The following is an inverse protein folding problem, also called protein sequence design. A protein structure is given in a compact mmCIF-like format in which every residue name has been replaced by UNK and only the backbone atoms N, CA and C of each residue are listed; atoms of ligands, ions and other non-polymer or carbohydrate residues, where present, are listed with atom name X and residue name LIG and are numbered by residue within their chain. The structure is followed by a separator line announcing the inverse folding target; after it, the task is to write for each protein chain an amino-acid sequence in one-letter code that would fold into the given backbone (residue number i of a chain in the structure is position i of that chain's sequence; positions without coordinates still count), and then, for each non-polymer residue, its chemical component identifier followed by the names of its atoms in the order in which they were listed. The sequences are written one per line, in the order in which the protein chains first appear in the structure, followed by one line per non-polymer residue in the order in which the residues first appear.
data_IF_141942104319
#
_entry.id   IF_141942104319
#
_cell.length_a   1.000
_cell.length_b   1.000
_cell.length_c   1.000
_cell.angle_alpha   90.00
_cell.angle_beta   90.00
_cell.angle_gamma   90.00
#
_symmetry.space_group_name_H-M   'P 1'
#
loop_
_entity.id
_entity.type
_entity.pdbx_description
1 polymer ?
#
# COMPACT_ATOMS: atom_id res chain seq x y z
N UNK A 1 -2.62 -9.96 8.67
CA UNK A 1 -1.97 -9.66 7.38
C UNK A 1 -0.30 -10.18 7.39
N UNK A 2 0.24 -10.94 6.44
CA UNK A 2 1.32 -11.39 6.22
C UNK A 2 2.36 -9.68 5.41
N UNK A 3 3.35 -9.60 5.57
CA UNK A 3 3.84 -8.80 4.82
C UNK A 3 3.71 -8.17 3.80
N UNK A 4 3.90 -9.82 3.11
CA UNK A 4 3.73 -10.24 1.61
C UNK A 4 1.86 -9.66 1.34
N UNK A 5 1.25 -9.61 1.44
CA UNK A 5 -0.60 -9.30 1.53
C UNK A 5 -0.04 -8.15 1.52
N UNK A 6 0.50 -7.23 2.29
CA UNK A 6 0.43 -5.74 2.35
C UNK A 6 1.06 -5.65 0.92
N UNK A 7 2.25 -5.60 0.96
CA UNK A 7 2.85 -5.67 -0.22
C UNK A 7 2.10 -5.63 -1.75
N UNK A 8 1.58 -6.72 -1.61
CA UNK A 8 0.91 -6.95 -3.01
C UNK A 8 -0.67 -5.98 -2.71
N UNK A 9 -1.06 -5.68 -1.85
CA UNK A 9 -2.50 -5.17 -2.17
C UNK A 9 -1.54 -3.50 -1.84
N UNK A 10 -0.94 -2.71 -1.33
CA UNK A 10 -0.58 -1.69 -1.93
C UNK A 10 0.40 -1.47 -3.06
N UNK A 11 0.66 -2.62 -4.28
CA UNK A 11 0.87 -2.73 -5.17
C UNK A 11 -0.27 -2.16 -6.05
N UNK A 12 -1.07 -3.13 -6.09
CA UNK A 12 -2.56 -3.23 -6.53
C UNK A 12 -2.94 -1.70 -6.65
N UNK A 13 -3.25 -1.19 -5.77
CA UNK A 13 -3.98 -0.03 -5.15
C UNK A 13 -2.78 1.21 -5.15
N UNK A 14 -2.00 1.71 -5.47
CA UNK A 14 -1.09 2.71 -5.44
C UNK A 14 -1.16 2.72 -7.06
N UNK A 15 -2.10 2.92 -7.40
CA UNK A 15 -1.90 3.43 -9.48
C UNK A 15 -2.80 4.40 -9.39
N UNK A 16 -2.06 5.35 -10.28
CA UNK A 16 -3.13 7.01 -10.82
C UNK A 16 -3.81 6.67 -11.19
N UNK A 17 -4.88 7.21 -10.80
CA UNK A 17 -6.34 6.70 -11.28
C UNK A 17 -7.01 8.23 -11.98
N UNK A 18 -7.13 8.73 -12.84
CA UNK A 18 -7.75 10.10 -13.44
C UNK A 18 -8.48 10.04 -14.55
N UNK A 19 -9.91 10.75 -14.29
CA UNK A 19 -10.58 10.92 -15.02
C UNK A 19 -10.72 12.36 -15.88
N UNK A 20 -10.77 12.10 -17.01
CA UNK A 20 -10.44 13.99 -17.89
C UNK A 20 -12.15 13.77 -18.95
N UNK A 21 -12.55 15.48 -18.43
CA UNK A 21 -13.42 15.51 -19.30
C UNK A 21 -13.71 16.88 -20.12
N UNK A 22 -14.08 16.17 -21.20
CA UNK A 22 -13.74 16.23 -22.60
C UNK A 22 -14.41 18.49 -22.44
N UNK A 23 -13.58 19.51 -23.11
CA UNK A 23 -14.33 20.40 -23.29
C UNK A 23 -15.41 20.82 -24.35
N UNK A 24 -16.70 20.86 -24.10
CA UNK A 24 -17.95 21.27 -25.17
C UNK A 24 -18.96 20.06 -24.74
N UNK A 25 -18.82 19.52 -24.16
CA UNK A 25 -19.64 18.10 -23.23
C UNK A 25 -19.17 16.72 -24.25
N UNK A 26 -19.20 15.83 -23.17
CA UNK A 26 -18.78 14.51 -24.21
C UNK A 26 -18.11 13.41 -23.27
N UNK A 27 -18.53 12.13 -23.28
CA UNK A 27 -18.13 11.19 -22.81
C UNK A 27 -16.59 11.31 -21.83
N UNK A 28 -16.65 10.96 -20.65
CA UNK A 28 -15.81 11.29 -19.64
C UNK A 28 -14.62 9.98 -19.83
N UNK A 29 -13.25 10.21 -20.01
CA UNK A 29 -12.18 8.75 -20.24
C UNK A 29 -11.76 9.00 -19.16
N UNK A 30 -11.60 7.39 -18.24
CA UNK A 30 -11.30 7.00 -17.28
C UNK A 30 -9.80 6.41 -17.69
N UNK A 31 -9.03 6.75 -16.92
CA UNK A 31 -7.30 6.14 -16.82
C UNK A 31 -7.21 5.73 -15.78
N UNK A 32 -6.63 4.51 -15.71
CA UNK A 32 -5.65 3.98 -14.47
C UNK A 32 -4.01 3.88 -15.09
N UNK A 33 -3.48 4.38 -14.85
CA UNK A 33 -1.72 4.27 -14.89
C UNK A 33 -1.60 5.09 -16.45
N UNK A 34 -2.35 5.79 -16.89
CA UNK A 34 -2.06 6.33 -18.00
C UNK A 34 -3.01 5.52 -18.69
N UNK A 35 -3.43 4.45 -18.85
CA UNK A 35 -4.13 3.43 -19.64
C UNK A 35 -5.70 3.81 -19.64
N UNK A 36 -6.30 3.94 -20.70
CA UNK A 36 -7.90 4.20 -20.90
C UNK A 36 -8.07 2.63 -20.33
N UNK A 37 -9.70 3.01 -19.35
CA UNK A 37 -10.29 1.98 -19.01
C UNK A 37 -12.07 1.91 -18.78
N UNK A 38 -12.37 1.48 -19.11
CA UNK A 38 -14.00 1.02 -19.11
C UNK A 38 -14.23 1.79 -17.72
N UNK A 39 -15.52 2.62 -17.64
CA UNK A 39 -15.95 3.29 -15.99
C UNK A 39 -16.38 2.17 -15.46
N UNK A 40 -16.62 0.63 -15.59
CA UNK A 40 -17.10 -0.09 -14.61
C UNK A 40 -15.89 -0.36 -13.98
N UNK A 41 -15.02 -0.57 -15.00
CA UNK A 41 -13.34 -1.03 -14.41
C UNK A 41 -12.73 -0.32 -13.68
N UNK A 42 -12.51 1.41 -13.38
CA UNK A 42 -12.38 2.62 -12.98
C UNK A 42 -13.32 2.22 -11.96
N UNK A 43 -14.39 2.29 -11.73
CA UNK A 43 -15.62 2.14 -10.46
C UNK A 43 -14.97 1.03 -9.42
N UNK A 44 -14.57 0.29 -9.81
CA UNK A 44 -14.57 -1.32 -9.62
C UNK A 44 -13.13 -0.97 -8.98
N UNK A 45 -12.14 -0.24 -9.33
CA UNK A 45 -10.73 -0.36 -8.63
C UNK A 45 -11.20 0.94 -7.49
N UNK A 46 -11.56 1.98 -7.80
CA UNK A 46 -11.56 2.79 -6.86
C UNK A 46 -12.42 2.16 -5.53
N UNK A 47 -13.45 1.74 -5.54
CA UNK A 47 -14.17 0.95 -4.79
C UNK A 47 -13.35 0.21 -3.44
N UNK A 48 -12.78 -0.53 -4.42
CA UNK A 48 -11.46 -1.54 -4.05
C UNK A 48 -10.30 -0.72 -3.44
N UNK A 49 -9.62 0.24 -3.81
CA UNK A 49 -8.87 1.06 -3.25
C UNK A 49 -9.01 2.17 -1.98
N UNK A 50 -10.41 2.45 -2.17
CA UNK A 50 -10.50 3.16 -0.81
C UNK A 50 -11.38 2.30 0.33
N UNK A 51 -11.72 1.10 0.07
CA UNK A 51 -11.65 0.33 1.31
C UNK A 51 -10.71 -0.58 1.46
N UNK A 52 -9.87 -0.62 0.42
CA UNK A 52 -8.00 -0.91 1.34
C UNK A 52 -7.39 0.29 1.80
N UNK A 53 -7.17 1.26 1.52
CA UNK A 53 -6.71 2.82 1.89
C UNK A 53 -7.60 2.72 3.58
N UNK A 54 -8.56 2.92 3.91
CA UNK A 54 -9.24 2.80 5.01
C UNK A 54 -9.02 1.88 5.97
N UNK A 55 -9.05 0.36 5.64
CA UNK A 55 -8.25 -1.11 6.23
C UNK A 55 -6.86 -0.96 6.46
N UNK A 56 -6.65 -0.16 5.40
CA UNK A 56 -4.53 -0.93 6.17
C UNK A 56 -4.69 0.96 6.94
N UNK A 57 -5.55 2.28 6.80
CA UNK A 57 -5.10 2.93 7.78
C UNK A 57 -5.66 2.25 9.18
N UNK A 58 -6.46 1.63 9.49
CA UNK A 58 -7.13 0.82 10.84
C UNK A 58 -5.96 -0.08 11.44
N UNK A 59 -4.79 -0.89 10.23
CA UNK A 59 -4.19 -1.54 10.53
C UNK A 59 -2.78 -0.82 11.36
N UNK A 60 -2.57 0.25 10.07
CA UNK A 60 -1.64 1.18 10.53
C UNK A 60 -1.28 1.98 12.55
N UNK A 61 -2.80 2.41 12.32
CA UNK A 61 -3.38 2.90 13.73
C UNK A 61 -2.68 1.81 14.96
N UNK A 62 -3.77 0.48 14.62
CA UNK A 62 -3.48 -0.82 15.67
C UNK A 62 -2.05 -1.15 15.94
N UNK A 63 -1.37 -1.09 15.01
CA UNK A 63 0.34 -1.06 14.78
C UNK A 63 0.86 0.01 15.24
N UNK A 64 0.75 1.36 15.44
CA UNK A 64 1.13 2.40 16.22
C UNK A 64 0.34 2.12 17.55
N UNK A 65 -0.77 1.57 17.83
CA UNK A 65 -0.53 2.06 19.31
C UNK A 65 0.22 1.01 19.72
N UNK A 66 0.22 -0.20 18.93
CA UNK A 66 0.92 -1.57 19.95
C UNK A 66 2.29 -0.83 19.93
N UNK A 67 3.13 -0.27 19.23
CA UNK A 67 4.51 0.58 19.54
C UNK A 67 4.02 1.58 20.13
N UNK A 68 3.11 1.91 20.52
CA UNK A 68 3.33 3.56 21.52
C UNK A 68 3.07 2.43 22.51
N UNK A 69 2.54 1.46 23.44
CA UNK A 69 2.58 0.94 24.13
C UNK A 69 3.25 0.03 24.59
N UNK A 70 4.53 -0.43 23.71
CA UNK A 70 5.79 -0.68 23.55
C UNK A 70 6.56 0.11 23.60
N UNK A 71 6.84 1.41 23.27
CA UNK A 71 7.77 2.29 23.53
C UNK A 71 7.64 2.92 24.90
N UNK A 72 6.55 2.95 25.38
CA UNK A 72 5.70 3.31 26.93
C UNK A 72 6.38 2.24 27.78
N UNK A 73 6.41 0.86 27.42
CA UNK A 73 6.78 -0.01 28.57
C UNK A 73 8.62 -0.17 28.23
N UNK A 74 9.21 -0.49 26.92
CA UNK A 74 10.56 0.16 27.16
C UNK A 74 11.13 1.21 27.24
N UNK A 75 10.04 2.19 27.11
CA UNK A 75 11.30 3.66 28.23
C UNK A 75 11.23 3.34 29.38
N UNK A 76 10.61 2.64 30.38
CA UNK A 76 10.41 2.18 31.56
C UNK A 76 11.53 1.15 31.64
N UNK A 77 11.81 0.27 30.83
CA UNK A 77 12.80 -0.59 30.83
C UNK A 77 14.30 -0.64 30.19
N UNK A 78 14.51 0.53 30.34
CA UNK A 78 15.84 1.07 29.29
C UNK A 78 16.48 0.47 28.57
N UNK A 79 15.79 0.06 27.41
CA UNK A 79 15.83 -0.45 25.95
C UNK A 79 16.15 0.57 25.13
N UNK A 80 16.46 1.73 25.21
CA UNK A 80 16.84 3.15 24.02
C UNK A 80 17.52 2.99 22.83
N UNK A 81 18.39 1.67 23.29
CA UNK A 81 19.72 1.27 22.37
C UNK A 81 18.94 0.25 21.24
N UNK A 82 17.55 0.15 21.17
CA UNK A 82 17.26 -1.14 20.13
C UNK A 82 16.52 -0.37 19.00
N UNK A 83 16.01 0.47 19.35
CA UNK A 83 14.71 1.63 18.47
C UNK A 83 15.38 1.93 16.70
N UNK A 84 16.98 1.90 16.22
CA UNK A 84 17.16 2.03 15.59
C UNK A 84 17.78 0.72 14.74
N UNK A 85 18.06 -0.64 15.55
CA UNK A 85 18.12 -2.08 15.07
C UNK A 85 16.96 -2.30 14.40
N UNK A 86 15.60 -2.28 15.33
CA UNK A 86 14.51 -2.45 15.15
C UNK A 86 13.96 -1.70 13.90
N UNK A 87 13.92 -0.19 13.70
CA UNK A 87 13.60 0.26 12.37
C UNK A 87 14.56 0.02 10.88
N UNK A 88 15.50 -0.46 10.95
CA UNK A 88 16.22 -0.89 10.22
C UNK A 88 15.86 -2.41 9.60
N UNK A 89 15.99 -3.39 10.49
CA UNK A 89 15.00 -4.82 10.30
C UNK A 89 13.92 -4.30 9.64
N UNK A 90 12.78 -3.93 9.76
CA UNK A 90 11.59 -3.35 9.14
C UNK A 90 11.89 -3.24 7.87
N UNK A 91 12.62 -1.95 7.17
CA UNK A 91 12.80 -1.95 6.19
C UNK A 91 13.37 -2.59 5.43
N UNK A 92 14.71 -3.43 5.69
CA UNK A 92 14.97 -4.66 4.88
C UNK A 92 14.20 -5.96 4.46
N UNK A 93 13.30 -5.95 5.54
CA UNK A 93 12.11 -7.11 5.19
C UNK A 93 11.01 -6.44 4.05
N UNK A 94 11.11 -5.24 4.04
CA UNK A 94 9.87 -4.93 3.30
C UNK A 94 10.28 -4.67 2.06
N UNK A 95 11.95 -4.18 1.82
CA UNK A 95 12.79 -4.32 0.54
C UNK A 95 12.49 -5.09 0.09
N UNK A 96 13.18 -6.69 0.77
CA UNK A 96 12.90 -8.22 0.15
C UNK A 96 11.83 -8.33 -0.02
N UNK A 97 10.73 -8.51 0.10
CA UNK A 97 9.58 -8.78 -0.12
C UNK A 97 8.92 -8.25 -0.76
N UNK A 98 8.67 -6.72 -1.57
CA UNK A 98 8.92 -6.16 -3.12
C UNK A 98 9.77 -6.54 -4.01
N UNK A 99 10.86 -7.08 -3.66
CA UNK A 99 11.40 -7.66 -4.81
C UNK A 99 11.70 -9.06 -5.25
N UNK A 100 11.07 -9.87 -4.06
CA UNK A 100 10.20 -10.89 -4.95
C UNK A 100 8.98 -10.89 -5.51
N UNK A 101 8.29 -10.19 -5.44
CA UNK A 101 7.03 -9.75 -6.15
C UNK A 101 7.44 -9.43 -7.34
N UNK A 102 7.98 -8.34 -7.47
CA UNK A 102 8.32 -8.07 -9.27
C UNK A 102 9.12 -8.97 -9.98
N UNK A 103 9.49 -10.16 -9.44
CA UNK A 103 10.61 -11.11 -10.05
C UNK A 103 9.84 -12.12 -10.65
N UNK A 104 8.47 -12.34 -9.68
CA UNK A 104 7.51 -13.52 -10.26
C UNK A 104 6.52 -12.94 -11.34
N UNK A 105 6.30 -11.52 -11.22
CA UNK A 105 5.45 -10.70 -11.81
C UNK A 105 6.53 -11.19 -13.40
N UNK A 106 7.73 -10.69 -13.49
CA UNK A 106 8.32 -10.65 -14.80
C UNK A 106 8.61 -12.06 -15.16
N UNK A 107 8.42 -13.04 -14.48
CA UNK A 107 8.44 -14.43 -14.89
C UNK A 107 7.43 -14.68 -15.27
N UNK A 108 6.17 -14.69 -15.32
CA UNK A 108 4.83 -14.76 -15.39
C UNK A 108 4.28 -14.08 -16.95
N UNK A 109 5.28 -12.89 -17.23
CA UNK A 109 5.14 -11.79 -18.26
C UNK A 109 6.12 -12.69 -19.51
N UNK A 110 6.57 -13.67 -19.49
CA UNK A 110 7.15 -14.25 -20.76
C UNK A 110 6.92 -15.55 -20.97
#
# INVERSE_FOLDING_TARGET
MLESDRAHLNYLYNKTAEIKYPLGGGVPEFSIDGKIVSQKEFETLECSRSFHVDRMEIVQKRIALKNNIALKLFKHFKLNEYDGIIEKKSKELYESAINSIKRKEANNAS
#
